data_IF_407336647652
#
_entry.id   IF_407336647652
#
_cell.length_a   1.000
_cell.length_b   1.000
_cell.length_c   1.000
_cell.angle_alpha   90.00
_cell.angle_beta   90.00
_cell.angle_gamma   90.00
#
_symmetry.space_group_name_H-M   'P 1'
#
loop_
_entity.id
_entity.type
_entity.pdbx_description
1 polymer ?
#
# COMPACT_ATOMS: atom_id res chain seq x y z
N UNK A 1 -35.95 -34.55 2.30
CA UNK A 1 -34.04 -34.66 1.84
C UNK A 1 -33.76 -33.19 1.00
N UNK A 2 -33.05 -32.72 2.31
CA UNK A 2 -32.61 -31.12 2.45
C UNK A 2 -31.35 -31.12 1.41
N UNK A 3 -31.68 -30.32 -0.02
CA UNK A 3 -30.75 -29.70 -0.68
C UNK A 3 -30.93 -28.17 -0.65
N UNK A 4 -30.59 -27.45 0.35
CA UNK A 4 -30.72 -26.50 0.68
C UNK A 4 -29.61 -25.40 1.33
N UNK A 5 -28.64 -26.45 2.18
CA UNK A 5 -28.09 -25.84 3.34
C UNK A 5 -26.69 -25.46 2.40
N UNK A 6 -26.16 -26.12 1.33
CA UNK A 6 -24.75 -26.29 0.68
C UNK A 6 -24.89 -25.38 -0.52
N UNK A 7 -25.49 -24.20 -0.40
CA UNK A 7 -25.25 -22.89 -1.45
C UNK A 7 -24.83 -22.06 -0.50
N UNK A 8 -25.67 -21.96 0.57
CA UNK A 8 -25.22 -20.77 1.20
C UNK A 8 -23.85 -20.96 2.18
N UNK A 9 -23.54 -21.81 2.27
CA UNK A 9 -21.78 -21.91 2.92
C UNK A 9 -20.74 -21.80 1.56
N UNK A 10 -21.32 -22.10 0.67
CA UNK A 10 -20.50 -21.27 -0.94
C UNK A 10 -20.31 -19.85 -1.18
N UNK A 11 -21.62 -19.44 -0.86
CA UNK A 11 -21.06 -17.96 -1.63
C UNK A 11 -20.93 -16.96 -0.36
N UNK A 12 -21.07 -17.37 1.16
CA UNK A 12 -20.50 -16.91 2.65
C UNK A 12 -19.07 -16.89 2.00
N UNK A 13 -18.79 -18.24 1.76
CA UNK A 13 -16.88 -18.21 1.96
C UNK A 13 -16.55 -17.67 0.86
N UNK A 14 -17.28 -17.64 -0.15
CA UNK A 14 -16.82 -16.53 -1.49
C UNK A 14 -16.83 -14.84 -1.22
N UNK A 15 -17.86 -14.78 -0.59
CA UNK A 15 -17.42 -13.30 0.46
C UNK A 15 -16.88 -12.49 1.04
N UNK A 16 -16.46 -13.76 2.09
CA UNK A 16 -15.44 -13.86 3.11
C UNK A 16 -14.20 -13.64 2.82
N UNK A 17 -13.72 -14.26 1.40
CA UNK A 17 -12.89 -14.60 0.81
C UNK A 17 -11.93 -12.60 -0.29
N UNK A 18 -13.65 -12.15 -1.00
CA UNK A 18 -13.61 -11.00 -1.27
C UNK A 18 -13.60 -9.78 -0.24
N UNK A 19 -13.96 -10.14 1.00
CA UNK A 19 -13.86 -9.39 1.85
C UNK A 19 -12.34 -9.32 2.31
N UNK A 20 -11.82 -10.17 2.78
CA UNK A 20 -10.32 -10.29 3.59
C UNK A 20 -9.26 -9.57 2.34
N UNK A 21 -9.92 -9.75 0.99
CA UNK A 21 -8.47 -9.41 -0.22
C UNK A 21 -8.80 -8.28 -0.31
N UNK A 22 -9.76 -7.70 -0.50
CA UNK A 22 -10.39 -6.04 -0.28
C UNK A 22 -9.77 -5.54 1.10
N UNK A 23 -9.77 -5.79 2.10
CA UNK A 23 -9.00 -5.65 3.51
C UNK A 23 -7.71 -5.48 3.29
N UNK A 24 -7.14 -6.64 2.64
CA UNK A 24 -5.60 -6.40 2.14
C UNK A 24 -5.29 -5.45 1.16
N UNK A 25 -5.67 -5.35 0.38
CA UNK A 25 -5.90 -4.11 -0.80
C UNK A 25 -5.82 -3.02 -0.26
N UNK A 26 -6.85 -2.88 0.43
CA UNK A 26 -7.10 -1.41 1.30
C UNK A 26 -5.85 -0.83 1.98
N UNK A 27 -5.77 -2.15 2.82
CA UNK A 27 -3.87 -1.68 3.59
C UNK A 27 -2.74 -1.58 3.01
N UNK A 28 -2.54 -2.59 1.61
CA UNK A 28 -1.28 -2.51 0.78
C UNK A 28 -1.53 -0.89 0.65
N UNK A 29 -2.31 -0.40 -0.20
CA UNK A 29 -2.73 1.25 -0.61
C UNK A 29 -2.67 2.00 0.65
N UNK A 30 -3.06 1.92 1.87
CA UNK A 30 -2.81 3.26 2.94
C UNK A 30 -1.26 3.02 3.16
N UNK A 31 -0.82 1.45 3.64
CA UNK A 31 1.07 1.57 3.58
C UNK A 31 1.72 2.58 2.89
N UNK A 32 1.34 2.49 1.72
CA UNK A 32 1.63 3.32 0.32
C UNK A 32 1.62 4.09 0.62
N UNK A 33 0.45 4.91 0.49
CA UNK A 33 0.39 6.68 0.52
C UNK A 33 0.98 6.62 2.09
N UNK A 34 1.03 6.45 3.27
CA UNK A 34 1.46 6.95 4.28
C UNK A 34 2.94 7.09 4.06
N UNK A 35 3.58 5.95 3.79
CA UNK A 35 4.86 5.95 3.82
C UNK A 35 5.35 7.21 2.31
N UNK A 36 4.85 7.51 1.49
CA UNK A 36 5.10 8.56 0.28
C UNK A 36 4.56 9.75 1.22
N UNK A 37 3.45 10.23 2.06
CA UNK A 37 3.22 11.34 2.75
C UNK A 37 4.31 11.73 3.79
N UNK A 38 5.40 9.65 4.71
CA UNK A 38 6.17 10.73 5.67
C UNK A 38 7.18 10.96 4.96
N UNK A 39 8.17 10.36 3.63
CA UNK A 39 9.08 10.76 3.05
C UNK A 39 8.62 12.27 2.48
N UNK A 40 7.27 12.81 1.69
CA UNK A 40 7.52 13.53 1.44
C UNK A 40 7.54 15.23 2.55
N UNK A 41 6.71 15.10 3.61
CA UNK A 41 7.34 15.55 4.91
C UNK A 41 8.56 15.84 5.11
N UNK A 42 9.52 14.65 5.22
CA UNK A 42 10.98 14.76 5.35
C UNK A 42 11.55 15.62 4.45
N UNK A 43 11.28 15.38 2.98
CA UNK A 43 12.01 16.08 2.34
C UNK A 43 11.38 17.49 2.07
N UNK A 44 10.80 17.79 2.24
CA UNK A 44 10.47 19.17 2.69
C UNK A 44 11.01 19.47 3.97
N UNK A 45 11.06 19.26 5.06
CA UNK A 45 11.76 19.21 6.10
C UNK A 45 13.39 19.66 6.22
N UNK A 46 13.80 18.70 5.32
CA UNK A 46 15.79 18.39 5.70
C UNK A 46 15.89 18.61 4.33
N UNK A 47 14.93 18.29 3.18
CA UNK A 47 16.13 18.36 2.03
C UNK A 47 16.93 17.31 1.55
N UNK A 48 16.69 16.14 2.43
CA UNK A 48 17.36 15.23 1.94
C UNK A 48 16.33 13.81 2.31
N UNK A 49 16.45 12.93 0.98
CA UNK A 49 16.37 11.42 1.64
C UNK A 49 17.48 10.41 2.56
N UNK A 50 16.85 9.77 3.76
CA UNK A 50 17.86 8.54 3.95
C UNK A 50 17.63 7.46 3.39
N UNK A 51 18.79 6.62 3.16
CA UNK A 51 18.28 4.95 2.52
C UNK A 51 17.31 4.60 3.13
N UNK A 52 17.11 4.43 4.23
CA UNK A 52 16.02 3.55 5.19
C UNK A 52 14.54 4.27 4.24
N UNK A 53 14.64 5.45 4.40
CA UNK A 53 13.21 5.95 3.72
C UNK A 53 12.90 5.49 2.41
N UNK A 54 13.55 5.30 1.56
CA UNK A 54 13.85 4.86 0.04
C UNK A 54 13.55 3.17 0.24
N UNK A 55 14.17 2.62 1.11
CA UNK A 55 14.00 1.65 1.28
C UNK A 55 12.73 0.64 1.45
N UNK A 56 12.09 1.74 3.03
CA UNK A 56 10.70 1.96 3.31
C UNK A 56 9.75 2.01 1.91
N UNK A 57 9.64 3.33 0.80
CA UNK A 57 9.21 3.45 -0.20
C UNK A 57 9.30 2.07 -1.37
N UNK A 58 10.47 1.22 -1.45
CA UNK A 58 10.51 -0.39 -1.84
C UNK A 58 9.54 -1.16 -1.27
N UNK A 59 9.89 -1.57 -0.07
CA UNK A 59 9.03 -2.26 0.79
C UNK A 59 7.38 -1.91 0.74
N UNK A 60 6.81 -1.36 0.52
CA UNK A 60 5.17 -0.94 0.15
C UNK A 60 5.45 -0.94 -1.70
N UNK A 61 6.21 -1.26 -2.35
CA UNK A 61 5.78 -1.66 -3.44
C UNK A 61 5.74 0.03 -4.25
N UNK A 62 6.45 0.69 -4.20
CA UNK A 62 6.51 1.77 -4.79
C UNK A 62 8.36 1.84 -6.19
N UNK A 63 7.98 1.84 -7.19
CA UNK A 63 9.04 1.45 -8.00
C UNK A 63 10.07 2.51 -8.03
N UNK A 64 11.32 2.37 -8.32
CA UNK A 64 12.86 3.29 -8.55
C UNK A 64 12.46 4.52 -9.51
N UNK A 65 11.62 4.43 -10.34
CA UNK A 65 10.99 5.37 -11.26
C UNK A 65 10.72 6.35 -10.20
N UNK A 66 9.59 5.99 -9.44
CA UNK A 66 8.47 6.98 -8.47
C UNK A 66 9.65 7.20 -7.53
N UNK A 67 10.31 6.64 -7.10
CA UNK A 67 11.25 7.22 -6.15
C UNK A 67 11.82 8.35 -6.38
N UNK A 68 12.56 8.17 -7.61
CA UNK A 68 13.31 9.19 -8.44
C UNK A 68 12.51 10.35 -8.35
N UNK A 69 11.64 10.13 -8.91
CA UNK A 69 10.54 11.27 -9.18
C UNK A 69 10.40 11.51 -8.13
N UNK A 70 10.34 11.15 -7.16
CA UNK A 70 9.46 12.15 -5.79
C UNK A 70 10.50 12.92 -5.37
N UNK A 71 12.15 12.13 -5.02
CA UNK A 71 12.88 12.69 -4.68
C UNK A 71 13.68 13.90 -6.07
N UNK A 72 13.30 13.99 -6.87
CA UNK A 72 13.96 15.08 -7.66
C UNK A 72 12.65 16.19 -7.64
N UNK A 73 11.29 15.95 -7.55
CA UNK A 73 9.86 16.93 -6.91
C UNK A 73 10.47 17.48 -6.08
N UNK A 74 10.62 17.03 -4.80
CA UNK A 74 10.86 17.18 -3.20
C UNK A 74 11.94 17.69 -2.81
N UNK A 75 13.12 17.07 -3.58
CA UNK A 75 14.59 17.28 -2.78
C UNK A 75 14.81 18.93 -3.53
N UNK A 76 15.45 19.48 -2.57
CA UNK A 76 16.23 20.93 -2.82
C UNK A 76 17.53 20.66 -3.75
N UNK A 77 17.50 21.38 -4.56
CA UNK A 77 18.24 21.33 -5.71
C UNK A 77 19.95 21.24 -4.99
#
# INVERSE_FOLDING_TARGET
MSNDDSISNKDTRRLANTTETAMRLREKYTRRRDAIQRFTDRMQKSGFADEAELETLRAVGVSESEIRALVEKYGTP
#
